data_IF_686509120364
#
_entry.id   IF_686509120364
#
_cell.length_a   1.000
_cell.length_b   1.000
_cell.length_c   1.000
_cell.angle_alpha   90.00
_cell.angle_beta   90.00
_cell.angle_gamma   90.00
#
_symmetry.space_group_name_H-M   'P 1'
#
loop_
_entity.id
_entity.type
_entity.pdbx_description
1 polymer ?
#
# COMPACT_ATOMS: atom_id res chain seq x y z
N UNK A 1 17.24 19.74 0.88
CA UNK A 1 15.97 18.88 0.41
C UNK A 1 16.67 17.91 -1.07
N UNK A 2 16.57 16.76 -1.25
CA UNK A 2 17.41 16.00 -1.58
C UNK A 2 16.57 15.70 -2.84
N UNK A 3 16.68 16.27 -4.18
CA UNK A 3 15.77 16.43 -5.37
C UNK A 3 15.33 14.54 -5.64
N UNK A 4 17.08 13.70 -5.54
CA UNK A 4 16.42 12.69 -5.58
C UNK A 4 15.57 11.59 -4.78
N UNK A 5 15.36 12.42 -3.91
CA UNK A 5 14.18 11.61 -2.49
C UNK A 5 12.79 11.76 -3.30
N UNK A 6 12.46 13.37 -3.54
CA UNK A 6 11.15 13.19 -4.18
C UNK A 6 11.40 12.33 -5.81
N UNK A 7 11.87 12.06 -6.84
CA UNK A 7 11.94 11.67 -7.64
C UNK A 7 11.75 9.99 -7.16
N UNK A 8 12.34 9.40 -6.26
CA UNK A 8 11.97 8.16 -5.81
C UNK A 8 10.30 7.89 -5.05
N UNK A 9 10.03 8.63 -4.89
CA UNK A 9 8.84 8.85 -4.25
C UNK A 9 7.47 8.76 -5.37
N UNK A 10 7.33 10.08 -6.24
CA UNK A 10 6.75 9.57 -7.67
C UNK A 10 6.99 8.09 -7.76
N UNK A 11 8.23 8.16 -8.41
CA UNK A 11 8.35 6.41 -9.03
C UNK A 11 7.12 5.40 -8.31
N UNK A 12 7.70 4.90 -6.83
CA UNK A 12 7.09 4.15 -5.77
C UNK A 12 5.32 4.55 -6.00
N UNK A 13 5.34 5.52 -6.20
CA UNK A 13 3.34 6.44 -6.28
C UNK A 13 2.74 5.89 -7.59
N UNK A 14 3.69 6.22 -8.56
CA UNK A 14 3.11 5.27 -9.93
C UNK A 14 3.01 4.35 -10.37
N UNK A 15 4.14 3.64 -9.60
CA UNK A 15 3.87 1.82 -9.90
C UNK A 15 2.49 1.76 -8.68
N UNK A 16 2.55 2.30 -7.34
CA UNK A 16 1.32 1.68 -6.34
C UNK A 16 0.05 1.97 -7.41
N UNK A 17 -0.15 3.24 -8.25
CA UNK A 17 -1.53 3.50 -9.02
C UNK A 17 -1.49 2.83 -9.69
N UNK A 18 -0.50 2.00 -10.49
CA UNK A 18 -0.95 1.13 -11.75
C UNK A 18 -1.08 -0.32 -11.15
N UNK A 19 -0.49 -0.68 -10.42
CA UNK A 19 -0.95 -1.96 -9.60
C UNK A 19 -2.51 -1.96 -8.95
N UNK A 20 -2.72 -0.35 -8.49
CA UNK A 20 -4.21 -0.04 -7.50
C UNK A 20 -5.07 -0.24 -9.12
N UNK A 21 -5.39 -0.05 -10.26
CA UNK A 21 -5.89 0.16 -11.17
C UNK A 21 -5.72 -1.08 -11.92
N UNK A 22 -4.98 -1.82 -11.69
CA UNK A 22 -5.21 -3.66 -12.30
C UNK A 22 -6.11 -4.25 -11.41
N UNK A 23 -5.95 -3.98 -9.93
CA UNK A 23 -6.91 -4.78 -8.77
C UNK A 23 -8.18 -4.05 -9.07
N UNK A 24 -8.60 -3.23 -9.41
CA UNK A 24 -10.01 -2.33 -9.59
C UNK A 24 -10.37 -2.64 -11.24
N UNK A 25 -9.37 -2.90 -12.07
CA UNK A 25 -9.99 -3.83 -13.07
C UNK A 25 -10.55 -5.46 -12.92
N UNK A 26 -9.59 -6.10 -12.22
CA UNK A 26 -9.92 -7.65 -11.92
C UNK A 26 -10.49 -7.37 -10.68
N UNK A 27 -11.20 -6.67 -10.10
CA UNK A 27 -12.19 -6.88 -8.92
C UNK A 27 -13.56 -6.13 -9.71
N UNK A 28 -13.55 -5.21 -10.29
CA UNK A 28 -14.68 -4.76 -11.11
C UNK A 28 -15.40 -6.21 -11.96
N UNK A 29 -14.48 -6.60 -12.75
CA UNK A 29 -14.93 -7.62 -13.13
C UNK A 29 -15.17 -8.78 -12.89
N UNK A 30 -14.86 -9.14 -11.83
CA UNK A 30 -15.47 -10.68 -10.92
C UNK A 30 -16.36 -10.14 -10.23
N UNK A 31 -16.17 -9.13 -9.66
CA UNK A 31 -18.12 -8.16 -9.15
C UNK A 31 -19.04 -8.69 -9.90
N UNK A 32 -18.80 -7.67 -11.17
CA UNK A 32 -19.97 -7.77 -12.48
C UNK A 32 -20.12 -9.28 -12.90
N UNK A 33 -19.26 -9.95 -13.15
CA UNK A 33 -19.19 -11.58 -13.47
C UNK A 33 -20.17 -11.94 -12.32
N UNK A 34 -20.33 -11.79 -10.98
CA UNK A 34 -20.78 -12.57 -10.28
C UNK A 34 -22.71 -11.79 -10.19
N UNK A 35 -22.45 -10.43 -9.96
CA UNK A 35 -24.09 -9.65 -9.93
C UNK A 35 -24.40 -10.20 -11.17
N UNK A 36 -24.08 -10.10 -12.72
CA UNK A 36 -24.68 -10.66 -13.85
C UNK A 36 -25.51 -12.53 -13.97
N UNK A 37 -24.33 -12.81 -12.79
CA UNK A 37 -24.91 -14.73 -12.78
C UNK A 37 -25.53 -15.09 -11.69
N UNK A 38 -25.56 -13.89 -10.58
CA UNK A 38 -26.22 -14.83 -9.30
C UNK A 38 -27.34 -13.64 -9.31
N UNK A 39 -26.92 -12.47 -9.35
CA UNK A 39 -28.23 -11.32 -9.40
C UNK A 39 -28.06 -10.12 -7.75
N UNK A 40 -27.15 -10.91 -7.24
CA UNK A 40 -26.89 -10.84 -5.56
C UNK A 40 -25.52 -10.33 -5.13
N UNK A 41 -25.39 -9.47 -4.64
CA UNK A 41 -23.80 -9.04 -4.14
C UNK A 41 -23.42 -10.27 -3.08
N UNK A 42 -23.52 -11.37 -3.08
CA UNK A 42 -23.05 -12.17 -2.31
C UNK A 42 -21.27 -12.26 -1.86
N UNK A 43 -20.61 -11.47 -1.22
CA UNK A 43 -19.58 -12.19 -1.07
C UNK A 43 -18.94 -13.67 -0.37
N UNK A 44 -20.08 -14.55 -0.45
CA UNK A 44 -19.66 -15.71 -0.30
C UNK A 44 -18.34 -16.22 -1.06
N UNK A 45 -17.64 -16.82 0.13
CA UNK A 45 -16.06 -17.19 0.10
C UNK A 45 -16.10 -18.03 -0.92
N UNK A 46 -16.36 -18.14 -2.08
CA UNK A 46 -16.32 -19.53 -2.94
C UNK A 46 -14.64 -18.36 -3.44
N UNK A 47 -14.15 -19.73 -3.18
CA UNK A 47 -12.39 -19.53 -3.19
C UNK A 47 -11.36 -18.37 -4.21
N UNK A 48 -12.80 -18.25 -5.43
CA UNK A 48 -12.06 -16.73 -5.85
C UNK A 48 -12.05 -15.92 -5.30
N UNK A 49 -12.67 -15.27 -4.20
CA UNK A 49 -12.70 -14.29 -3.21
C UNK A 49 -11.68 -13.66 -2.18
N UNK A 50 -10.76 -14.82 -1.98
CA UNK A 50 -10.02 -15.01 -1.27
C UNK A 50 -8.67 -14.31 -1.32
N UNK A 51 -8.30 -14.05 -3.05
CA UNK A 51 -6.72 -13.88 -3.49
C UNK A 51 -7.58 -12.39 -3.63
N UNK A 52 -8.54 -11.78 -4.47
CA UNK A 52 -8.80 -10.37 -4.22
C UNK A 52 -9.02 -9.47 -2.75
N UNK A 53 -9.39 -10.73 -1.59
CA UNK A 53 -8.95 -10.00 -0.27
C UNK A 53 -7.92 -9.97 -0.04
N UNK A 54 -7.03 -11.10 -0.11
CA UNK A 54 -5.25 -10.53 0.32
C UNK A 54 -4.54 -9.44 -0.84
N UNK A 55 -5.19 -9.56 -1.83
CA UNK A 55 -4.47 -8.76 -2.73
C UNK A 55 -4.99 -7.41 -2.31
N UNK A 56 -6.17 -7.18 -1.91
CA UNK A 56 -7.32 -5.76 -1.34
C UNK A 56 -6.51 -5.39 -0.79
N UNK A 57 -6.07 -6.18 1.05
CA UNK A 57 -5.12 -6.09 1.77
C UNK A 57 -3.82 -5.60 2.23
N UNK A 58 -3.49 -5.75 1.34
CA UNK A 58 -1.62 -5.50 0.47
C UNK A 58 -1.89 -4.07 -0.02
N UNK A 59 -2.77 -3.75 -1.12
CA UNK A 59 -3.01 -2.37 -1.77
C UNK A 59 -3.45 -1.55 -0.42
N UNK A 60 -4.11 -2.18 0.50
CA UNK A 60 -4.58 -0.61 1.69
C UNK A 60 -3.41 -0.65 2.97
N UNK A 61 -2.13 -1.66 3.29
CA UNK A 61 -1.39 -1.46 3.07
C UNK A 61 -0.36 -0.71 2.78
N UNK A 62 0.21 -0.89 1.31
CA UNK A 62 0.67 0.00 0.91
C UNK A 62 0.28 1.74 0.70
N UNK A 63 -0.99 1.70 0.75
CA UNK A 63 -1.76 3.29 0.91
C UNK A 63 -1.57 3.77 1.74
N UNK A 64 -1.32 3.12 3.45
CA UNK A 64 -1.48 3.60 4.24
C UNK A 64 0.23 4.06 4.59
N UNK A 65 1.43 3.06 3.96
CA UNK A 65 2.18 2.99 3.73
C UNK A 65 2.93 4.65 3.26
N UNK A 66 1.80 4.60 1.87
CA UNK A 66 2.80 5.63 0.92
C UNK A 66 1.99 7.00 1.28
N UNK A 67 0.77 7.19 1.82
CA UNK A 67 0.11 8.16 2.34
C UNK A 67 -0.25 8.57 3.84
N UNK A 68 0.15 8.12 4.51
CA UNK A 68 0.22 7.93 5.89
C UNK A 68 1.66 8.17 6.90
N UNK A 69 2.61 7.14 6.18
CA UNK A 69 4.03 6.94 6.75
C UNK A 69 4.75 8.20 5.52
N UNK A 70 4.66 9.63 5.70
CA UNK A 70 5.37 10.65 5.01
C UNK A 70 6.99 10.27 5.61
N UNK A 71 7.55 11.16 4.60
CA UNK A 71 9.09 11.30 4.57
C UNK A 71 9.33 11.59 6.10
N UNK A 72 8.83 12.86 6.51
CA UNK A 72 8.99 13.58 7.99
C UNK A 72 8.61 12.44 8.99
N UNK A 73 7.63 11.41 8.79
CA UNK A 73 7.84 10.30 9.83
C UNK A 73 8.65 9.30 9.71
N UNK A 74 9.34 9.14 8.64
CA UNK A 74 10.23 8.08 8.53
C UNK A 74 11.88 8.35 9.08
N UNK A 75 11.95 9.60 8.67
CA UNK A 75 12.99 10.84 9.14
C UNK A 75 13.33 10.43 10.78
N UNK A 76 11.97 10.86 11.19
CA UNK A 76 11.95 11.15 12.72
C UNK A 76 11.92 9.89 12.99
N UNK A 77 11.58 8.80 12.93
CA UNK A 77 12.03 7.43 13.35
C UNK A 77 12.93 7.03 13.25
N UNK A 78 13.46 7.63 11.97
CA UNK A 78 15.50 7.28 11.82
C UNK A 78 16.35 7.63 12.55
N UNK A 79 16.14 9.39 12.82
CA UNK A 79 17.07 9.99 13.52
C UNK A 79 16.66 10.15 14.94
N UNK A 80 15.39 9.27 15.48
CA UNK A 80 15.31 9.20 16.91
C UNK A 80 16.03 7.66 17.36
N UNK A 81 16.00 6.96 16.58
CA UNK A 81 16.96 4.94 16.40
C UNK A 81 18.53 6.01 16.46
N UNK A 82 18.76 6.57 15.68
CA UNK A 82 20.46 7.16 15.35
C UNK A 82 20.85 8.01 16.64
N UNK A 83 19.94 8.60 17.14
CA UNK A 83 19.94 9.55 18.45
C UNK A 83 20.43 8.05 19.48
N UNK A 84 19.27 7.23 19.82
CA UNK A 84 19.65 6.19 20.60
C UNK A 84 20.90 5.49 20.61
N UNK A 85 20.92 5.54 19.54
CA UNK A 85 22.49 4.75 18.93
C UNK A 85 23.99 5.62 19.15
N UNK A 86 23.82 6.72 19.18
CA UNK A 86 24.78 7.23 19.74
C UNK A 86 24.47 7.51 21.28
N UNK A 87 25.36 6.72 21.28
CA UNK A 87 25.94 7.05 23.55
C UNK A 87 27.35 7.87 23.39
N UNK A 88 27.57 8.79 24.03
CA UNK A 88 28.41 9.65 24.07
C UNK A 88 29.40 8.90 24.40
N UNK A 89 30.40 8.98 23.33
CA UNK A 89 31.42 8.18 24.06
C UNK A 89 32.45 9.48 24.83
N UNK A 90 32.61 8.80 26.23
CA UNK A 90 32.63 9.61 27.57
C UNK A 90 34.55 9.22 27.43
N UNK A 91 35.04 10.21 26.71
CA UNK A 91 36.43 10.45 26.63
C UNK A 91 37.33 10.90 28.25
#
# INVERSE_FOLDING_TARGET
MNYNDAYRRVEKLKKFYKNLLWFGIVAGVILLRKYLKYGTFDFSATGSSLLLTIWGIILTVKAVDLFVFDDQWERGIVEKELKDHKKPIDY
#
